data_IF_800485468137
#
_entry.id   IF_800485468137
#
_cell.length_a   1.000
_cell.length_b   1.000
_cell.length_c   1.000
_cell.angle_alpha   90.00
_cell.angle_beta   90.00
_cell.angle_gamma   90.00
#
_symmetry.space_group_name_H-M   'P 1'
#
loop_
_entity.id
_entity.type
_entity.pdbx_description
1 polymer ?
#
# COMPACT_ATOMS: atom_id res chain seq x y z
N UNK A 1 19.14 -12.86 -34.72
CA UNK A 1 19.65 -11.98 -33.57
C UNK A 1 19.95 -12.71 -32.75
N UNK A 2 21.24 -12.65 -32.11
CA UNK A 2 21.89 -13.35 -31.11
C UNK A 2 21.23 -13.70 -30.15
N UNK A 3 20.59 -15.11 -29.45
CA UNK A 3 19.60 -15.61 -28.51
C UNK A 3 20.34 -14.86 -27.32
N UNK A 4 21.91 -14.63 -27.13
CA UNK A 4 22.39 -13.58 -25.72
C UNK A 4 22.00 -12.39 -25.93
N UNK A 5 21.91 -11.38 -27.05
CA UNK A 5 21.01 -10.33 -27.27
C UNK A 5 20.03 -10.17 -26.68
N UNK A 6 19.00 -10.89 -27.01
CA UNK A 6 17.73 -11.41 -26.78
C UNK A 6 17.54 -11.34 -25.27
N UNK A 7 18.10 -12.42 -24.66
CA UNK A 7 18.30 -12.70 -23.23
C UNK A 7 18.62 -11.13 -22.23
N UNK A 8 19.85 -10.34 -22.68
CA UNK A 8 20.38 -9.49 -21.90
C UNK A 8 18.97 -8.52 -22.25
N UNK A 9 18.05 -8.18 -23.45
CA UNK A 9 16.97 -7.27 -23.39
C UNK A 9 16.20 -7.63 -22.82
N UNK A 10 15.65 -9.09 -22.70
CA UNK A 10 14.27 -9.29 -21.63
C UNK A 10 14.52 -8.70 -20.47
N UNK A 11 16.32 -9.48 -19.63
CA UNK A 11 16.62 -8.81 -18.22
C UNK A 11 16.34 -7.06 -18.04
N UNK A 12 16.87 -6.56 -18.59
CA UNK A 12 16.93 -4.86 -18.90
C UNK A 12 14.97 -4.60 -18.88
N UNK A 13 14.19 -5.02 -19.53
CA UNK A 13 13.37 -5.04 -19.26
C UNK A 13 12.82 -4.88 -18.35
N UNK A 14 12.80 -6.48 -17.31
CA UNK A 14 12.65 -6.69 -16.21
C UNK A 14 12.68 -6.26 -15.40
N UNK A 15 13.84 -5.31 -15.30
CA UNK A 15 14.22 -4.38 -14.21
C UNK A 15 13.72 -3.21 -14.33
N UNK A 16 13.44 -2.46 -15.81
CA UNK A 16 12.64 -1.39 -15.82
C UNK A 16 11.69 -1.42 -14.98
N UNK A 17 10.99 -2.37 -15.21
CA UNK A 17 9.67 -2.49 -15.12
C UNK A 17 9.14 -2.96 -13.37
N UNK A 18 10.15 -3.05 -13.14
CA UNK A 18 10.62 -3.56 -11.16
C UNK A 18 10.30 -2.43 -10.76
N UNK A 19 11.34 -1.22 -11.12
CA UNK A 19 11.09 0.19 -10.56
C UNK A 19 9.63 1.12 -10.41
N UNK A 20 9.42 0.59 -11.86
CA UNK A 20 7.76 1.25 -11.89
C UNK A 20 6.73 0.65 -11.43
N UNK A 21 6.62 -0.43 -10.53
CA UNK A 21 5.66 -1.32 -10.03
C UNK A 21 6.14 -0.35 -8.79
N UNK A 22 7.72 -0.01 -7.64
CA UNK A 22 7.83 0.74 -6.84
C UNK A 22 7.12 1.87 -6.71
N UNK A 23 6.72 2.74 -7.84
CA UNK A 23 6.07 3.76 -7.58
C UNK A 23 5.00 3.93 -8.43
N UNK A 24 4.33 2.54 -7.86
CA UNK A 24 2.86 2.11 -8.55
C UNK A 24 1.73 2.33 -7.41
N UNK A 25 1.62 2.85 -6.65
CA UNK A 25 0.52 3.27 -5.73
C UNK A 25 -0.49 4.18 -6.38
N UNK A 26 -1.16 3.58 -6.86
CA UNK A 26 -2.64 4.12 -7.24
C UNK A 26 -3.08 5.29 -6.68
N UNK A 27 -3.40 4.87 -5.37
CA UNK A 27 -4.34 5.79 -4.67
C UNK A 27 -3.20 6.29 -3.62
N UNK A 28 -3.86 6.80 -3.19
CA UNK A 28 -3.52 7.79 -1.33
C UNK A 28 -3.32 6.52 -0.51
N UNK A 29 -2.14 6.43 0.09
CA UNK A 29 -2.29 5.47 1.44
C UNK A 29 -3.60 5.94 2.26
N UNK A 30 -4.47 4.87 2.09
CA UNK A 30 -5.72 5.00 2.90
C UNK A 30 -5.06 5.11 4.76
N UNK A 31 -5.45 5.50 5.57
CA UNK A 31 -5.51 5.60 7.29
C UNK A 31 -5.92 4.10 7.93
N UNK A 32 -5.18 3.97 8.74
CA UNK A 32 -5.57 2.11 9.52
C UNK A 32 -6.84 2.27 10.07
N UNK A 33 -7.36 3.29 9.71
CA UNK A 33 -9.02 3.27 10.61
C UNK A 33 -9.39 2.92 9.19
N UNK A 34 -9.71 3.69 8.33
CA UNK A 34 -10.37 3.43 7.01
C UNK A 34 -9.70 1.91 6.35
N UNK A 35 -8.90 1.25 6.46
CA UNK A 35 -8.39 0.26 6.06
C UNK A 35 -9.45 -1.03 7.08
N UNK A 36 -9.32 -1.04 8.15
CA UNK A 36 -10.58 -1.78 9.12
C UNK A 36 -11.79 -1.62 8.61
N UNK A 37 -11.86 -0.28 8.10
CA UNK A 37 -13.73 -0.28 7.96
C UNK A 37 -14.04 -1.32 6.55
N UNK A 38 -12.47 -1.13 5.77
CA UNK A 38 -13.13 -1.51 4.41
C UNK A 38 -12.97 -3.25 4.55
N UNK A 39 -11.83 -3.77 5.13
CA UNK A 39 -12.13 -5.26 6.15
C UNK A 39 -13.54 -5.90 6.30
N UNK A 40 -13.74 -5.04 7.36
CA UNK A 40 -15.14 -4.67 7.67
C UNK A 40 -16.16 -5.28 7.12
N UNK A 41 -16.61 -4.55 6.09
CA UNK A 41 -17.66 -4.39 4.94
C UNK A 41 -17.15 -5.48 4.17
N UNK A 42 -15.88 -6.49 3.64
CA UNK A 42 -15.47 -7.18 2.67
C UNK A 42 -15.84 -8.61 2.82
N UNK A 43 -15.78 -8.54 4.99
CA UNK A 43 -16.16 -9.77 5.31
C UNK A 43 -18.08 -9.83 5.82
N UNK A 44 -18.40 -8.58 5.71
CA UNK A 44 -19.91 -8.73 5.80
C UNK A 44 -20.22 -9.03 4.21
N UNK A 45 -19.68 -8.67 3.26
CA UNK A 45 -20.24 -9.15 2.10
C UNK A 45 -19.61 -10.56 1.63
N UNK A 46 -18.83 -11.06 2.27
CA UNK A 46 -18.08 -12.16 2.32
C UNK A 46 -19.04 -13.33 3.12
N UNK A 47 -19.62 -13.00 3.86
CA UNK A 47 -20.58 -13.97 5.16
C UNK A 47 -19.28 -14.26 6.44
N UNK A 48 -17.79 -13.61 5.95
CA UNK A 48 -17.22 -13.88 7.26
C UNK A 48 -17.58 -13.71 8.31
N UNK A 49 -16.82 -14.14 9.70
CA UNK A 49 -16.74 -13.66 11.00
C UNK A 49 -16.44 -12.51 10.85
N UNK A 50 -17.32 -11.40 10.92
CA UNK A 50 -17.23 -10.05 11.22
C UNK A 50 -16.39 -9.39 12.08
N UNK A 51 -14.70 -9.05 12.10
CA UNK A 51 -13.79 -8.26 12.55
C UNK A 51 -13.90 -7.70 13.56
N UNK A 52 -13.36 -7.02 14.31
CA UNK A 52 -13.85 -5.99 15.96
C UNK A 52 -14.13 -4.54 14.98
N UNK A 53 -14.79 -3.57 16.11
CA UNK A 53 -15.24 -2.16 15.14
C UNK A 53 -14.21 -1.93 15.54
N UNK A 54 -14.04 -0.95 14.16
CA UNK A 54 -12.60 0.13 14.73
C UNK A 54 -12.72 0.98 15.02
N UNK A 55 -12.15 1.56 16.93
CA UNK A 55 -11.99 2.47 17.30
C UNK A 55 -11.96 4.07 16.27
N UNK A 56 -11.98 4.97 16.48
CA UNK A 56 -12.23 6.35 15.54
C UNK A 56 -11.21 6.64 16.30
N UNK A 57 -9.82 7.12 14.95
CA UNK A 57 -8.98 7.74 15.95
C UNK A 57 -9.14 9.20 16.62
N UNK A 58 -8.20 9.09 17.31
CA UNK A 58 -8.45 10.28 18.61
C UNK A 58 -7.77 11.36 17.96
N UNK A 59 -8.14 12.82 18.30
CA UNK A 59 -7.96 14.21 18.26
C UNK A 59 -6.43 14.43 17.51
N UNK A 60 -6.27 14.90 16.86
CA UNK A 60 -5.04 14.85 16.22
C UNK A 60 -3.99 15.32 17.23
N UNK A 61 -3.36 14.69 18.08
CA UNK A 61 -2.50 15.59 19.10
C UNK A 61 -1.03 14.96 18.90
N UNK A 62 -0.37 16.52 19.39
CA UNK A 62 0.95 16.60 18.95
C UNK A 62 2.14 15.68 18.89
N UNK A 63 2.73 15.04 18.26
CA UNK A 63 3.83 14.25 18.12
C UNK A 63 5.06 14.64 18.61
N UNK A 64 5.36 13.74 19.71
CA UNK A 64 6.75 13.60 20.09
C UNK A 64 7.77 14.84 19.55
N UNK A 65 7.95 14.59 18.22
CA UNK A 65 8.98 15.64 17.26
C UNK A 65 8.55 16.71 16.80
N UNK A 66 7.25 17.01 16.90
CA UNK A 66 6.85 18.08 16.74
C UNK A 66 7.74 19.38 16.66
N UNK A 67 8.43 18.90 18.04
CA UNK A 67 9.19 20.57 18.32
C UNK A 67 10.94 20.37 17.50
N UNK A 68 10.80 19.38 17.12
CA UNK A 68 12.22 19.18 16.71
C UNK A 68 12.12 19.52 14.68
N UNK A 69 10.90 20.01 14.45
CA UNK A 69 10.46 20.34 12.80
C UNK A 69 10.66 21.92 12.74
N UNK A 70 10.82 22.79 14.29
CA UNK A 70 11.10 23.95 14.13
C UNK A 70 12.39 24.60 14.38
#
# INVERSE_FOLDING_TARGET
>A
MSFRKIASMLILCAVGFSVLAGCGRRNAPITPYEAALQERREAQEAGEALPPEPAPPKEDRRFLLDPLID
#
